data_IF_199093696585
#
_entry.id   IF_199093696585
#
_cell.length_a   1.000
_cell.length_b   1.000
_cell.length_c   1.000
_cell.angle_alpha   90.00
_cell.angle_beta   90.00
_cell.angle_gamma   90.00
#
_symmetry.space_group_name_H-M   'P 1'
#
loop_
_entity.id
_entity.type
_entity.pdbx_description
1 polymer ?
#
# COMPACT_ATOMS: atom_id res chain seq x y z
N UNK A 1 12.09 10.37 -18.43
CA UNK A 1 12.68 11.31 -17.15
C UNK A 1 12.67 10.68 -15.72
N UNK A 2 13.41 10.40 -15.08
CA UNK A 2 13.17 9.61 -14.24
C UNK A 2 13.06 10.50 -12.66
N UNK A 3 12.02 10.50 -11.94
CA UNK A 3 11.81 11.33 -10.69
C UNK A 3 12.13 10.76 -9.77
N UNK A 4 13.38 10.91 -8.33
CA UNK A 4 13.41 10.29 -7.43
C UNK A 4 12.77 11.05 -6.08
N UNK A 5 12.45 10.22 -5.14
CA UNK A 5 11.88 11.09 -4.03
C UNK A 5 12.69 9.97 -2.95
N UNK A 6 13.17 10.75 -1.69
CA UNK A 6 13.27 9.88 -0.32
C UNK A 6 12.15 8.95 0.28
N UNK A 7 12.11 7.67 0.46
CA UNK A 7 10.28 6.98 0.93
C UNK A 7 10.44 7.89 2.45
N UNK A 8 11.27 7.36 3.27
CA UNK A 8 11.47 8.12 4.65
C UNK A 8 10.72 9.67 5.11
N UNK A 9 10.97 10.17 3.86
CA UNK A 9 10.39 11.78 3.69
C UNK A 9 9.02 12.12 3.10
N UNK A 10 8.85 10.58 2.36
CA UNK A 10 7.19 10.42 1.89
C UNK A 10 6.54 9.68 3.08
N UNK A 11 6.97 8.68 3.96
CA UNK A 11 6.60 8.19 4.87
C UNK A 11 6.81 9.34 5.95
N UNK A 12 7.29 10.03 6.07
CA UNK A 12 7.68 11.21 7.27
C UNK A 12 6.19 12.31 6.97
N UNK A 13 6.04 12.39 5.64
CA UNK A 13 5.04 13.87 5.49
C UNK A 13 3.66 12.66 5.23
N UNK A 14 3.63 11.21 5.51
CA UNK A 14 2.74 10.38 5.37
C UNK A 14 2.26 10.51 7.05
N UNK A 15 3.30 9.95 8.16
CA UNK A 15 2.82 9.74 9.01
C UNK A 15 2.36 11.16 9.90
N UNK A 16 2.90 12.48 9.45
CA UNK A 16 2.52 13.89 10.19
C UNK A 16 1.19 14.49 9.65
N UNK A 17 0.89 13.89 8.38
CA UNK A 17 -0.43 14.30 7.42
C UNK A 17 -1.47 13.38 7.64
N UNK A 18 -1.60 12.61 8.68
CA UNK A 18 -2.70 11.59 8.99
C UNK A 18 -2.69 10.88 7.11
N UNK A 19 -1.57 10.38 6.91
CA UNK A 19 -1.87 9.87 5.55
C UNK A 19 -1.68 8.74 5.60
N UNK A 20 -1.43 7.61 6.92
CA UNK A 20 -1.02 6.48 7.10
C UNK A 20 -2.77 5.72 7.37
N UNK A 21 -3.18 5.04 7.06
CA UNK A 21 -4.56 4.12 7.68
C UNK A 21 -4.15 3.87 9.08
N UNK A 22 -5.53 4.32 9.79
CA UNK A 22 -5.62 4.52 11.69
C UNK A 22 -5.16 2.61 12.17
N UNK A 23 -5.08 2.07 11.34
CA UNK A 23 -4.76 0.32 11.76
C UNK A 23 -2.79 0.40 11.87
N UNK A 24 -2.13 1.06 11.25
CA UNK A 24 -1.04 1.34 10.74
C UNK A 24 -0.31 1.92 11.88
N UNK A 25 0.38 1.22 12.74
CA UNK A 25 0.91 1.89 13.99
C UNK A 25 2.49 2.49 13.39
N UNK A 26 3.26 2.08 12.71
CA UNK A 26 4.45 2.38 12.50
C UNK A 26 4.73 1.77 11.18
N UNK A 27 5.11 2.80 10.50
CA UNK A 27 6.11 2.11 9.14
C UNK A 27 7.65 2.60 9.25
N UNK A 28 8.44 1.84 8.85
CA UNK A 28 9.52 1.95 8.24
C UNK A 28 10.34 1.35 6.82
N UNK A 29 11.60 1.54 7.18
CA UNK A 29 12.02 1.38 5.49
C UNK A 29 13.39 0.28 5.70
N UNK A 30 13.71 -0.85 5.28
CA UNK A 30 14.88 -1.58 5.40
C UNK A 30 14.85 -2.25 4.40
N UNK A 31 15.88 -1.39 3.51
CA UNK A 31 16.93 -1.42 2.32
C UNK A 31 15.76 -0.84 1.06
N UNK A 32 14.95 -2.09 0.39
CA UNK A 32 13.83 -2.63 -0.27
C UNK A 32 12.79 -2.61 0.06
N UNK A 33 12.71 -2.72 1.57
CA UNK A 33 11.21 -3.28 1.95
C UNK A 33 10.90 -2.32 2.90
N UNK A 34 9.49 -2.51 2.53
CA UNK A 34 8.80 -1.18 3.72
C UNK A 34 8.13 -2.45 5.07
N UNK A 35 8.68 -1.98 5.71
CA UNK A 35 8.31 -2.69 7.45
C UNK A 35 7.42 -2.06 8.24
N UNK A 36 6.09 -2.68 8.21
CA UNK A 36 5.10 -2.06 8.67
C UNK A 36 4.27 -2.54 10.40
N UNK A 37 3.86 -2.38 11.18
CA UNK A 37 3.47 -2.77 12.31
C UNK A 37 1.65 -2.03 12.19
N UNK A 38 0.64 -3.13 11.98
CA UNK A 38 -0.44 -3.24 11.99
C UNK A 38 -1.37 -3.55 13.17
N UNK A 39 -1.89 -2.90 13.52
CA UNK A 39 -3.03 -3.53 14.73
C UNK A 39 -4.09 -4.08 13.82
N UNK A 40 -4.22 -5.36 13.53
CA UNK A 40 -5.38 -5.63 12.75
C UNK A 40 -6.85 -5.84 13.96
N UNK A 41 -7.07 -5.45 14.83
CA UNK A 41 -8.18 -5.14 16.01
C UNK A 41 -8.55 -4.02 15.19
N UNK A 42 -7.81 -3.01 14.99
CA UNK A 42 -8.05 -1.51 14.41
C UNK A 42 -8.61 -1.74 12.74
N UNK A 43 -8.46 -2.70 12.11
CA UNK A 43 -8.81 -3.09 10.91
C UNK A 43 -10.38 -2.67 10.65
N UNK A 44 -10.99 -2.28 10.55
CA UNK A 44 -12.73 -1.34 10.03
C UNK A 44 -13.20 -2.80 9.01
N UNK A 45 -14.55 -3.18 9.34
CA UNK A 45 -15.34 -3.87 8.69
C UNK A 45 -15.20 -5.47 9.37
N UNK A 46 -14.40 -5.75 10.53
CA UNK A 46 -14.34 -7.23 10.62
C UNK A 46 -15.49 -7.67 11.45
N UNK A 47 -15.43 -8.45 10.95
CA UNK A 47 -16.91 -9.64 10.88
C UNK A 47 -16.31 -11.00 11.47
N UNK A 48 -17.38 -11.51 12.64
CA UNK A 48 -17.39 -13.09 13.11
C UNK A 48 -15.78 -13.63 13.02
N UNK A 49 -15.45 -14.70 12.59
CA UNK A 49 -14.30 -15.30 12.62
C UNK A 49 -12.93 -14.90 12.14
N UNK A 50 -13.18 -13.52 11.27
CA UNK A 50 -12.10 -12.12 11.27
C UNK A 50 -11.95 -11.53 12.60
N UNK A 51 -12.79 -11.24 12.56
CA UNK A 51 -12.74 -10.24 14.30
C UNK A 51 -12.10 -11.26 15.37
N UNK A 52 -12.74 -12.73 15.91
CA UNK A 52 -11.91 -13.14 16.55
C UNK A 52 -10.71 -13.76 16.48
N UNK A 53 -10.29 -13.72 14.83
CA UNK A 53 -9.05 -13.71 14.47
C UNK A 53 -8.15 -12.58 15.22
N UNK A 54 -8.32 -11.34 14.93
CA UNK A 54 -7.79 -10.07 15.03
C UNK A 54 -7.71 -9.69 16.43
N UNK A 55 -8.44 -10.62 17.08
CA UNK A 55 -8.59 -10.33 19.01
C UNK A 55 -7.08 -11.12 18.96
N UNK A 56 -6.88 -12.73 19.07
CA UNK A 56 -5.87 -13.38 18.95
C UNK A 56 -4.72 -13.08 18.52
N UNK A 57 -5.00 -12.42 17.39
CA UNK A 57 -3.55 -12.41 16.44
C UNK A 57 -2.89 -10.73 17.57
N UNK A 58 -3.34 -9.91 17.53
CA UNK A 58 -3.19 -8.67 17.78
C UNK A 58 -2.43 -7.73 17.22
N UNK A 59 -1.24 -7.35 17.55
CA UNK A 59 -0.27 -6.56 16.36
C UNK A 59 0.42 -7.44 15.39
N UNK A 60 0.25 -7.12 14.02
CA UNK A 60 0.74 -8.04 12.71
C UNK A 60 2.16 -7.28 12.54
N UNK A 61 3.76 -7.90 12.08
CA UNK A 61 4.46 -7.02 11.64
C UNK A 61 4.16 -7.87 10.16
N UNK A 62 3.95 -6.70 8.61
CA UNK A 62 4.15 -6.74 7.38
C UNK A 62 5.55 -6.56 7.01
N UNK A 63 6.25 -7.12 6.03
CA UNK A 63 7.19 -6.78 5.28
C UNK A 63 6.28 -6.56 3.55
N UNK A 64 6.49 -5.19 3.13
CA UNK A 64 6.02 -5.01 1.92
C UNK A 64 6.95 -5.05 0.49
N UNK A 65 6.96 -5.79 -0.54
CA UNK A 65 7.84 -5.59 -1.54
C UNK A 65 7.09 -5.01 -2.71
N UNK A 66 7.68 -4.10 -3.62
CA UNK A 66 8.04 -3.72 -4.82
C UNK A 66 8.10 -5.04 -5.65
N UNK A 67 6.72 -6.27 -6.14
CA UNK A 67 7.57 -6.92 -6.60
C UNK A 67 7.24 -6.53 -8.58
N UNK A 68 6.87 -5.84 -8.79
CA UNK A 68 6.82 -5.06 -9.98
C UNK A 68 5.77 -4.24 -10.22
N UNK A 69 5.98 -3.18 -11.61
CA UNK A 69 5.20 -2.16 -12.27
C UNK A 69 4.40 -2.84 -13.70
N UNK A 70 3.52 -2.62 -13.89
CA UNK A 70 3.35 -2.73 -15.88
C UNK A 70 1.79 -2.22 -15.97
N UNK A 71 1.79 -1.33 -17.01
CA UNK A 71 0.47 -0.89 -17.03
C UNK A 71 -0.41 -0.07 -16.17
N UNK A 72 0.65 1.25 -15.84
CA UNK A 72 0.31 1.68 -14.51
C UNK A 72 -0.15 1.44 -13.20
N UNK A 73 -0.22 -0.05 -13.13
CA UNK A 73 0.12 -0.90 -12.04
C UNK A 73 1.02 -1.35 -11.19
N UNK A 74 1.25 -0.76 -10.00
CA UNK A 74 2.25 -1.25 -9.18
C UNK A 74 1.67 -2.43 -8.14
N UNK A 75 2.41 -3.86 -8.18
CA UNK A 75 2.61 -5.14 -7.92
C UNK A 75 3.14 -5.11 -6.54
N UNK A 76 2.82 -5.08 -5.30
CA UNK A 76 3.07 -4.98 -4.21
C UNK A 76 3.00 -6.44 -3.34
N UNK A 77 3.82 -7.37 -3.03
CA UNK A 77 3.82 -8.28 -2.15
C UNK A 77 3.86 -8.06 -1.13
N UNK A 78 2.82 -8.45 -0.24
CA UNK A 78 2.55 -8.74 1.22
C UNK A 78 2.97 -9.64 2.43
N UNK A 79 4.17 -9.58 2.76
CA UNK A 79 4.64 -10.75 4.13
C UNK A 79 3.88 -10.71 5.26
N UNK A 80 3.04 -11.23 6.09
CA UNK A 80 2.47 -10.99 7.13
C UNK A 80 2.87 -12.31 8.45
N UNK A 81 3.32 -11.37 9.08
CA UNK A 81 4.10 -12.35 10.11
C UNK A 81 3.81 -11.89 11.71
N UNK A 82 2.80 -13.14 11.88
CA UNK A 82 1.99 -13.25 12.94
C UNK A 82 2.62 -14.03 14.17
N UNK A 83 2.47 -14.11 15.27
CA UNK A 83 3.52 -14.62 16.33
C UNK A 83 2.84 -16.41 16.23
N UNK A 84 1.36 -16.80 16.46
CA UNK A 84 0.94 -17.86 16.29
C UNK A 84 0.18 -17.96 14.95
N UNK A 85 -0.10 -17.52 13.82
CA UNK A 85 -0.70 -17.97 13.03
C UNK A 85 -0.24 -17.87 11.42
N UNK A 86 -0.62 -18.93 10.73
CA UNK A 86 0.16 -19.19 9.59
C UNK A 86 -0.10 -17.90 8.59
N UNK A 87 0.73 -17.18 8.00
CA UNK A 87 0.25 -16.03 6.71
C UNK A 87 -0.69 -16.27 5.84
N UNK A 88 -0.92 -17.52 4.76
CA UNK A 88 -2.13 -18.06 4.28
C UNK A 88 -3.45 -17.77 4.64
N UNK A 89 -3.26 -18.36 5.85
CA UNK A 89 -4.59 -18.01 6.54
C UNK A 89 -4.88 -16.42 7.19
N UNK A 90 -4.07 -15.63 7.35
CA UNK A 90 -4.29 -14.08 7.70
C UNK A 90 -4.37 -13.93 6.23
N UNK A 91 -4.16 -13.91 5.11
CA UNK A 91 -4.20 -13.24 4.18
C UNK A 91 -5.99 -13.77 3.72
N UNK A 92 -6.06 -15.07 3.60
CA UNK A 92 -7.65 -15.25 3.24
C UNK A 92 -8.75 -14.54 4.14
N UNK A 93 -8.38 -14.15 5.69
CA UNK A 93 -9.20 -13.46 6.18
C UNK A 93 -9.75 -12.35 6.33
N UNK A 94 -8.32 -11.99 6.34
CA UNK A 94 -7.95 -9.90 5.53
C UNK A 94 -8.52 -9.60 4.61
N UNK A 95 -8.02 -10.28 3.28
CA UNK A 95 -8.33 -9.11 1.98
C UNK A 95 -9.20 -8.23 1.71
N UNK A 96 -10.56 -9.12 2.00
CA UNK A 96 -12.02 -8.06 2.17
C UNK A 96 -11.81 -7.12 2.50
N UNK A 97 -11.70 -7.09 4.06
CA UNK A 97 -11.60 -6.10 5.18
C UNK A 97 -10.60 -5.37 4.94
N UNK A 98 -9.16 -5.29 4.02
CA UNK A 98 -8.39 -4.77 4.21
C UNK A 98 -8.51 -4.12 2.80
N UNK A 99 -8.68 -5.01 1.70
CA UNK A 99 -9.81 -3.95 0.47
C UNK A 99 -10.43 -2.88 0.81
N UNK A 100 -12.03 -3.05 1.59
CA UNK A 100 -12.49 -2.16 2.42
C UNK A 100 -12.12 -0.92 2.91
N UNK A 101 -11.13 -1.25 3.45
CA UNK A 101 -10.31 -0.08 4.54
C UNK A 101 -9.34 0.71 4.08
N UNK A 102 -8.48 0.49 2.62
CA UNK A 102 -7.65 0.91 2.36
C UNK A 102 -8.31 1.77 1.27
N UNK A 103 -9.45 1.34 0.46
CA UNK A 103 -10.53 2.34 -0.29
C UNK A 103 -11.30 3.53 0.25
N UNK A 104 -11.27 3.02 1.55
CA UNK A 104 -12.05 4.24 2.55
C UNK A 104 -11.06 5.12 3.00
N UNK A 105 -9.73 4.77 3.04
CA UNK A 105 -9.07 5.72 3.54
C UNK A 105 -7.96 6.57 1.73
N UNK A 106 -8.74 6.01 1.11
CA UNK A 106 -8.17 6.70 0.04
C UNK A 106 -9.23 7.78 -0.72
N UNK A 107 -10.62 7.33 -0.55
CA UNK A 107 -11.82 8.18 -0.97
C UNK A 107 -11.85 9.02 0.23
N UNK A 108 -11.79 8.96 1.08
CA UNK A 108 -11.77 9.70 2.31
C UNK A 108 -10.96 11.55 2.25
N UNK A 109 -9.62 10.83 1.71
CA UNK A 109 -8.78 11.89 0.87
C UNK A 109 -8.77 12.31 0.06
N UNK A 110 -9.74 12.57 -1.03
CA UNK A 110 -10.47 12.52 -2.14
C UNK A 110 -9.68 12.02 -3.31
N UNK A 111 -9.28 10.11 -2.92
CA UNK A 111 -8.60 10.01 -4.56
C UNK A 111 -9.87 8.95 -4.38
N UNK A 112 -9.90 8.71 -6.04
CA UNK A 112 -10.72 7.93 -6.75
C UNK A 112 -10.78 6.58 -6.21
N UNK A 113 -11.63 6.32 -6.33
CA UNK A 113 -12.50 4.83 -5.50
C UNK A 113 -11.55 3.66 -6.54
N UNK A 114 -11.32 2.34 -6.09
CA UNK A 114 -10.63 1.48 -7.43
C UNK A 114 -9.34 1.42 -7.55
N UNK A 115 -8.21 2.98 -6.78
CA UNK A 115 -7.09 2.96 -6.68
C UNK A 115 -6.43 1.65 -6.28
N UNK A 116 -6.63 1.41 -5.32
CA UNK A 116 -5.82 -0.14 -4.59
C UNK A 116 -6.96 -1.61 -4.68
N UNK A 117 -6.35 -2.60 -4.96
CA UNK A 117 -7.42 -3.95 -5.12
C UNK A 117 -6.14 -4.69 -4.24
N UNK A 118 -6.52 -5.70 -3.28
CA UNK A 118 -6.02 -6.76 -2.16
C UNK A 118 -6.81 -8.11 -2.84
N UNK A 119 -5.55 -8.88 -2.94
CA UNK A 119 -5.96 -10.07 -3.26
C UNK A 119 -4.66 -11.26 -2.77
N UNK A 120 -4.68 -12.43 -3.43
CA UNK A 120 -4.09 -12.99 -2.75
C UNK A 120 -3.31 -14.25 -3.80
N UNK A 121 -1.97 -14.40 -3.72
CA UNK A 121 -1.44 -15.16 -5.16
C UNK A 121 -0.67 -16.55 -3.88
N UNK A 122 -0.52 -17.83 -4.16
CA UNK A 122 -0.03 -18.55 -3.50
C UNK A 122 0.39 -17.89 -2.01
N UNK A 123 -0.85 -18.02 -0.98
CA UNK A 123 -0.56 -17.84 0.22
C UNK A 123 -0.05 -16.78 0.90
N UNK A 124 0.87 -15.67 -0.26
CA UNK A 124 0.98 -14.36 0.09
C UNK A 124 -0.29 -13.36 -0.61
N UNK A 125 -0.04 -12.38 0.58
CA UNK A 125 -1.23 -11.06 0.24
C UNK A 125 -0.59 -10.29 -1.12
N UNK A 126 -1.52 -9.76 -1.78
CA UNK A 126 -0.82 -9.05 -3.03
C UNK A 126 -1.39 -7.60 -3.02
N UNK A 127 -1.08 -6.33 -3.13
CA UNK A 127 -1.77 -5.20 -3.22
C UNK A 127 -1.29 -4.60 -4.74
N UNK A 128 -2.02 -4.35 -5.29
CA UNK A 128 -2.68 -3.71 -7.00
C UNK A 128 -2.77 -1.90 -6.69
N UNK A 129 -1.61 -1.72 -7.32
CA UNK A 129 -2.01 0.24 -6.73
C UNK A 129 -1.90 1.03 -8.08
N UNK A 130 -2.99 1.39 -8.83
CA UNK A 130 -3.04 1.84 -9.75
C UNK A 130 -2.45 3.53 -9.69
N UNK A 131 -1.24 3.28 -9.95
CA UNK A 131 -0.45 4.68 -9.93
C UNK A 131 -0.67 5.49 -11.47
N UNK A 132 -0.79 5.29 -11.72
CA UNK A 132 -1.33 6.04 -13.36
C UNK A 132 -2.73 6.72 -13.17
N UNK A 133 -3.78 5.78 -12.77
CA UNK A 133 -4.78 6.27 -11.88
C UNK A 133 -5.01 7.61 -11.52
N UNK A 134 -3.90 7.38 -10.15
CA UNK A 134 -3.49 8.21 -9.19
C UNK A 134 -2.90 9.52 -9.41
N UNK A 135 -2.27 9.43 -10.38
CA UNK A 135 -1.00 10.16 -10.97
C UNK A 135 -2.45 11.80 -12.03
N UNK A 136 -3.16 10.68 -12.45
CA UNK A 136 -4.47 11.45 -12.96
C UNK A 136 -5.42 12.51 -12.70
N UNK A 137 -5.54 12.03 -11.40
CA UNK A 137 -6.71 12.08 -10.68
C UNK A 137 -5.74 13.26 -9.46
N UNK A 138 -4.30 13.62 -9.50
CA UNK A 138 -3.96 14.64 -8.20
C UNK A 138 -4.03 15.79 -9.29
N UNK A 139 -4.14 16.84 -8.59
CA UNK A 139 -4.10 17.98 -8.60
C UNK A 139 -2.25 18.60 -9.30
N UNK A 140 -2.23 18.00 -10.29
CA UNK A 140 -0.91 18.73 -11.29
C UNK A 140 -1.08 19.97 -11.64
N UNK A 141 0.28 20.83 -11.71
CA UNK A 141 0.58 21.66 -12.37
C UNK A 141 0.47 21.47 -13.78
N UNK A 142 0.11 22.12 -14.97
CA UNK A 142 -0.45 22.37 -16.36
C UNK A 142 0.85 21.47 -17.02
N UNK A 143 1.99 21.52 -16.77
CA UNK A 143 2.95 20.56 -17.71
C UNK A 143 3.49 19.52 -17.00
N UNK A 144 2.35 18.65 -15.89
CA UNK A 144 2.28 17.54 -15.56
C UNK A 144 1.35 16.86 -16.01
N UNK A 145 0.26 17.67 -16.18
CA UNK A 145 -0.93 16.89 -16.51
C UNK A 145 -1.19 16.19 -17.78
N UNK A 146 -1.32 14.99 -18.17
CA UNK A 146 -0.99 13.77 -19.23
C UNK A 146 -0.03 13.13 -18.73
N UNK A 147 1.01 13.45 -17.83
CA UNK A 147 2.30 12.54 -17.81
C UNK A 147 1.82 10.99 -17.55
N UNK A 148 2.91 10.28 -18.23
CA UNK A 148 2.56 8.94 -18.13
C UNK A 148 3.64 7.84 -17.92
N UNK A 149 3.17 7.35 -16.37
CA UNK A 149 4.62 6.44 -15.61
C UNK A 149 4.74 4.81 -16.53
N UNK A 150 6.24 5.48 -16.87
CA UNK A 150 6.41 4.12 -17.57
C UNK A 150 6.69 3.19 -16.85
N UNK A 151 7.18 3.38 -15.65
CA UNK A 151 8.41 2.61 -14.27
C UNK A 151 7.92 3.16 -13.16
N UNK A 152 8.33 2.08 -11.86
CA UNK A 152 8.39 1.98 -10.83
C UNK A 152 9.69 1.46 -10.58
N UNK A 153 10.44 2.09 -9.69
CA UNK A 153 11.45 1.29 -8.53
C UNK A 153 11.42 1.66 -7.30
N UNK A 154 11.32 0.76 -6.56
CA UNK A 154 12.22 1.01 -4.82
C UNK A 154 13.69 0.35 -4.82
N UNK A 155 14.33 1.31 -4.47
CA UNK A 155 15.92 1.02 -4.03
C UNK A 155 16.45 2.29 -3.29
N UNK A 156 17.79 1.35 -2.45
CA UNK A 156 18.59 2.40 -2.10
C UNK A 156 17.43 3.71 -0.81
N UNK A 157 16.52 3.31 -0.81
CA UNK A 157 15.64 3.75 0.35
C UNK A 157 14.79 4.96 -0.63
N UNK A 158 15.04 5.07 -1.72
CA UNK A 158 14.17 5.66 -2.86
C UNK A 158 12.99 5.29 -3.34
N UNK A 159 11.88 5.93 -3.92
CA UNK A 159 11.19 5.40 -4.85
C UNK A 159 11.35 6.30 -6.43
N UNK A 160 12.04 5.40 -7.63
CA UNK A 160 12.23 6.43 -8.35
C UNK A 160 10.87 5.73 -9.24
N UNK A 161 10.85 7.05 -10.17
CA UNK A 161 9.33 6.83 -11.28
C UNK A 161 9.98 7.96 -12.44
N UNK A 162 9.69 6.49 -13.56
CA UNK A 162 9.48 7.07 -14.49
C UNK A 162 8.55 7.99 -15.48
N UNK A 163 8.72 8.63 -15.91
CA UNK A 163 7.48 9.53 -16.45
C UNK A 163 7.77 9.89 -17.87
N UNK A 164 7.17 9.69 -18.60
CA UNK A 164 6.71 10.89 -20.02
C UNK A 164 6.21 11.53 -19.57
N UNK A 165 6.44 13.01 -20.15
CA UNK A 165 5.64 14.04 -20.00
C UNK A 165 5.10 13.93 -21.63
N UNK A 166 3.53 14.90 -21.53
CA UNK A 166 2.93 15.17 -22.71
C UNK A 166 3.80 16.62 -23.32
N UNK A 167 4.08 16.54 -25.03
CA UNK A 167 4.34 17.64 -25.59
C UNK A 167 3.75 19.11 -25.95
#
# INVERSE_FOLDING_TARGET
MWVTAPLDELLHLALRGEGLPPFVTSAELVGSLLRAEVDVRDLPGLTGAARLAARAVGTVHVDVALAGYRDGVAQLAVEAHARSVPAHRLAALFTGPLDAALARTLTARGLPPGLTTVGESGGVLTVAVRVQDALDAAPLPPFLRGAVVDGLTLADSQVAVALTLPA
#
